data_IF_363372730815
#
_entry.id   IF_363372730815
#
_cell.length_a   1.000
_cell.length_b   1.000
_cell.length_c   1.000
_cell.angle_alpha   90.00
_cell.angle_beta   90.00
_cell.angle_gamma   90.00
#
_symmetry.space_group_name_H-M   'P 1'
#
loop_
_entity.id
_entity.type
_entity.pdbx_description
1 polymer ?
#
# COMPACT_ATOMS: atom_id res chain seq x y z
N UNK A 1 37.35 -44.10 36.32
CA UNK A 1 37.44 -42.58 35.32
C UNK A 1 36.62 -43.35 34.12
N UNK A 2 35.32 -42.10 33.52
CA UNK A 2 35.13 -42.14 32.25
C UNK A 2 34.45 -40.82 32.41
N UNK A 3 34.55 -40.00 31.41
CA UNK A 3 34.56 -38.48 30.92
C UNK A 3 33.29 -38.52 30.15
N UNK A 4 32.02 -37.50 30.92
CA UNK A 4 30.97 -37.36 30.10
C UNK A 4 30.92 -36.57 28.92
N UNK A 5 30.79 -37.09 28.07
CA UNK A 5 30.52 -36.21 26.67
C UNK A 5 28.92 -35.08 26.79
N UNK A 6 29.39 -34.16 27.25
CA UNK A 6 28.67 -33.11 26.80
C UNK A 6 27.57 -32.60 25.89
N UNK A 7 26.60 -33.43 24.64
CA UNK A 7 26.14 -33.12 23.69
C UNK A 7 25.57 -31.81 23.43
N UNK A 8 25.87 -31.14 22.77
CA UNK A 8 25.43 -29.48 22.35
C UNK A 8 24.44 -30.00 21.59
N UNK A 9 23.23 -30.04 22.48
CA UNK A 9 21.45 -29.50 22.17
C UNK A 9 21.55 -28.33 21.24
N UNK A 10 21.63 -28.07 19.95
CA UNK A 10 21.41 -26.41 19.40
C UNK A 10 19.82 -27.05 19.22
N UNK A 11 19.23 -26.24 19.98
CA UNK A 11 18.03 -25.30 20.03
C UNK A 11 17.80 -24.22 18.76
N UNK A 12 17.81 -25.07 17.68
CA UNK A 12 17.46 -24.04 16.48
C UNK A 12 16.17 -24.45 16.69
N UNK A 13 15.45 -23.12 16.94
CA UNK A 13 14.44 -22.88 16.86
C UNK A 13 13.91 -22.85 15.20
N UNK A 14 13.30 -23.30 15.19
CA UNK A 14 12.65 -23.59 13.63
C UNK A 14 11.16 -22.63 13.62
N UNK A 15 11.19 -21.73 13.89
CA UNK A 15 10.13 -21.02 13.10
C UNK A 15 9.63 -21.38 11.98
N UNK A 16 8.83 -22.40 11.83
CA UNK A 16 7.50 -22.53 10.61
C UNK A 16 6.52 -21.67 11.23
N UNK A 17 6.35 -20.55 10.94
CA UNK A 17 5.88 -19.67 10.86
C UNK A 17 5.50 -19.66 9.51
N UNK A 18 3.93 -21.17 8.97
CA UNK A 18 2.82 -20.36 7.90
C UNK A 18 2.05 -19.42 8.75
N UNK A 19 2.63 -18.83 7.60
CA UNK A 19 1.51 -17.54 8.03
C UNK A 19 0.44 -17.93 7.13
N UNK A 20 -0.64 -18.24 7.69
CA UNK A 20 -2.02 -18.12 6.74
C UNK A 20 -1.71 -16.50 6.83
N UNK A 21 -1.96 -16.41 4.92
CA UNK A 21 -2.10 -15.25 4.78
C UNK A 21 -3.66 -15.44 4.60
N UNK A 22 -4.08 -14.76 5.31
CA UNK A 22 -5.61 -14.74 5.58
C UNK A 22 -6.09 -13.81 4.67
N UNK A 23 -5.89 -14.11 3.26
CA UNK A 23 -6.50 -13.60 1.66
C UNK A 23 -8.00 -13.69 2.50
N UNK A 24 -8.37 -12.65 3.56
CA UNK A 24 -9.63 -12.55 3.95
C UNK A 24 -10.03 -11.55 2.66
N UNK A 25 -10.37 -11.44 1.35
CA UNK A 25 -10.82 -10.21 0.65
C UNK A 25 -11.56 -9.32 1.34
N UNK A 26 -11.99 -9.11 2.34
CA UNK A 26 -12.40 -7.97 3.22
C UNK A 26 -11.22 -7.66 4.15
N UNK A 27 -10.11 -7.28 3.82
CA UNK A 27 -8.56 -7.36 4.55
C UNK A 27 -8.22 -6.23 3.17
N UNK A 28 -8.16 -6.79 1.95
CA UNK A 28 -7.61 -6.48 0.84
C UNK A 28 -8.34 -5.42 -0.01
N UNK A 29 -9.94 -5.92 -0.14
CA UNK A 29 -10.90 -4.77 0.15
C UNK A 29 -10.72 -3.04 0.48
N UNK A 30 -10.69 -3.52 2.59
CA UNK A 30 -10.51 -2.45 2.87
C UNK A 30 -9.89 -1.74 2.67
N UNK A 31 -8.30 -2.21 2.65
CA UNK A 31 -7.34 -1.71 2.33
C UNK A 31 -6.94 -0.69 1.33
N UNK A 32 -8.00 -1.30 0.07
CA UNK A 32 -8.04 -0.82 -1.30
C UNK A 32 -8.87 0.09 -1.11
N UNK A 33 -9.74 0.41 -0.85
CA UNK A 33 -11.17 1.19 -0.27
C UNK A 33 -10.52 2.56 0.47
N UNK A 34 -9.56 2.63 1.67
CA UNK A 34 -8.85 3.32 2.14
C UNK A 34 -7.83 4.27 0.91
N UNK A 35 -7.05 3.22 0.29
CA UNK A 35 -6.24 4.32 -0.37
C UNK A 35 -6.57 4.38 -1.33
N UNK A 36 -8.28 4.19 -2.22
CA UNK A 36 -8.76 5.29 -3.32
C UNK A 36 -9.30 6.30 -2.35
N UNK A 37 -9.79 6.26 -1.37
CA UNK A 37 -10.21 7.61 0.00
C UNK A 37 -9.19 8.42 -0.30
N UNK A 38 -8.15 8.20 -0.06
CA UNK A 38 -7.16 8.87 0.32
C UNK A 38 -6.13 9.79 -0.84
N UNK A 39 -6.51 8.62 -2.20
CA UNK A 39 -6.16 9.49 -3.59
C UNK A 39 -6.72 10.60 -3.52
N UNK A 40 -8.28 10.54 -3.47
CA UNK A 40 -8.78 11.41 -3.56
C UNK A 40 -8.80 12.56 -2.70
N UNK A 41 -8.62 12.16 -1.60
CA UNK A 41 -8.29 13.61 -0.54
C UNK A 41 -7.22 14.09 -0.85
N UNK A 42 -6.15 13.50 -1.52
CA UNK A 42 -4.69 14.32 -1.79
C UNK A 42 -4.99 14.82 -3.18
N UNK A 43 -5.68 14.56 -4.23
CA UNK A 43 -6.41 15.42 -5.46
C UNK A 43 -6.99 16.87 -4.90
N UNK A 44 -7.84 16.54 -3.96
CA UNK A 44 -8.93 17.32 -3.46
C UNK A 44 -8.07 18.48 -2.93
N UNK A 45 -6.93 18.17 -2.12
CA UNK A 45 -5.95 19.07 -1.19
C UNK A 45 -4.67 19.84 -2.10
N UNK A 46 -3.94 18.67 -2.92
CA UNK A 46 -3.56 20.13 -4.35
C UNK A 46 -4.21 20.58 -4.83
N UNK A 47 -5.45 20.32 -5.72
CA UNK A 47 -6.06 21.34 -6.32
C UNK A 47 -6.71 22.59 -5.69
N UNK A 48 -7.41 22.33 -4.30
CA UNK A 48 -7.35 23.56 -3.43
C UNK A 48 -6.29 24.46 -2.71
N UNK A 49 -5.40 23.49 -2.24
CA UNK A 49 -4.10 24.74 -1.55
C UNK A 49 -3.24 24.90 -2.84
N UNK A 50 -2.91 24.24 -3.70
CA UNK A 50 -1.29 24.27 -4.08
C UNK A 50 -1.11 24.44 -5.64
N UNK A 51 -2.57 23.83 -6.34
CA UNK A 51 -2.43 24.15 -7.96
C UNK A 51 -2.19 25.21 -8.70
N UNK A 52 -2.98 26.26 -8.03
CA UNK A 52 -3.21 27.76 -8.25
C UNK A 52 -1.53 28.66 -8.03
N UNK A 53 -1.17 28.43 -6.81
CA UNK A 53 0.42 28.25 -6.41
C UNK A 53 1.26 27.80 -7.18
N UNK A 54 1.67 26.64 -7.87
CA UNK A 54 2.36 26.31 -8.38
C UNK A 54 2.27 27.04 -10.16
N UNK A 55 0.74 26.72 -10.63
CA UNK A 55 0.71 27.68 -11.99
C UNK A 55 1.29 28.71 -12.03
N UNK A 56 0.80 29.11 -10.78
CA UNK A 56 1.23 30.98 -10.97
C UNK A 56 2.95 31.13 -11.21
N UNK A 57 3.68 30.15 -10.88
CA UNK A 57 5.17 29.51 -11.51
C UNK A 57 5.42 28.91 -12.80
N UNK A 58 5.00 27.79 -12.45
CA UNK A 58 5.20 26.78 -13.97
C UNK A 58 3.27 26.05 -13.98
N UNK A 59 3.08 26.09 -14.99
CA UNK A 59 1.75 25.58 -15.56
C UNK A 59 2.01 24.11 -15.85
N UNK A 60 3.00 24.33 -16.43
CA UNK A 60 3.48 22.62 -16.93
C UNK A 60 3.61 21.67 -16.01
N UNK A 61 4.58 22.13 -14.88
CA UNK A 61 4.72 21.42 -13.70
C UNK A 61 3.16 21.41 -12.67
N UNK A 62 2.48 22.48 -12.70
CA UNK A 62 1.03 22.20 -11.93
C UNK A 62 0.22 21.07 -12.47
N UNK A 63 0.07 21.16 -14.07
CA UNK A 63 -0.28 20.14 -14.98
C UNK A 63 -0.07 18.86 -14.82
N UNK A 64 1.34 18.80 -14.88
CA UNK A 64 2.09 17.18 -14.43
C UNK A 64 1.38 16.33 -13.14
N UNK A 65 1.19 17.40 -11.83
CA UNK A 65 1.18 16.99 -10.61
C UNK A 65 -0.87 16.63 -11.12
N UNK A 66 -1.53 17.59 -11.32
CA UNK A 66 -2.66 17.09 -11.80
C UNK A 66 -2.88 15.81 -12.30
N UNK A 67 -2.24 15.43 -13.54
CA UNK A 67 -2.49 14.49 -14.33
C UNK A 67 -2.20 13.36 -13.38
N UNK A 68 -1.02 13.11 -12.45
CA UNK A 68 -0.54 12.24 -11.52
C UNK A 68 -1.82 11.95 -10.73
N UNK A 69 -1.98 12.69 -10.40
CA UNK A 69 -2.93 12.70 -9.12
C UNK A 69 -4.38 12.00 -10.02
N UNK A 70 -4.42 12.20 -10.66
CA UNK A 70 -5.70 11.74 -11.77
C UNK A 70 -5.74 10.43 -12.18
N UNK A 71 -4.44 10.12 -12.21
CA UNK A 71 -3.97 8.37 -12.86
C UNK A 71 -3.54 7.68 -11.62
N UNK A 72 -3.56 7.93 -10.28
CA UNK A 72 -3.79 7.57 -8.86
C UNK A 72 -4.70 7.33 -8.37
N UNK A 73 -6.26 8.39 -8.79
CA UNK A 73 -7.73 8.01 -8.42
C UNK A 73 -7.69 6.67 -8.98
N UNK A 74 -7.81 7.03 -10.63
CA UNK A 74 -7.89 5.92 -11.29
C UNK A 74 -7.69 4.43 -10.70
N UNK A 75 -6.42 4.25 -10.68
CA UNK A 75 -5.34 3.22 -10.55
C UNK A 75 -5.93 2.50 -9.25
N UNK A 76 -6.10 3.24 -8.03
CA UNK A 76 -6.98 2.98 -6.85
C UNK A 76 -8.62 2.41 -7.26
N UNK A 77 -9.50 3.09 -7.67
CA UNK A 77 -10.87 2.77 -7.71
C UNK A 77 -10.93 1.72 -8.69
N UNK A 78 -9.85 1.35 -9.85
CA UNK A 78 -9.71 0.30 -10.88
C UNK A 78 -9.27 -1.26 -9.66
N UNK A 79 -8.67 -1.09 -8.39
CA UNK A 79 -8.15 -1.96 -7.44
C UNK A 79 -9.17 -2.42 -6.77
N UNK A 80 -9.99 -1.17 -6.13
CA UNK A 80 -11.01 -2.00 -5.35
C UNK A 80 -12.30 -2.15 -6.58
N UNK A 81 -12.15 -2.16 -7.99
CA UNK A 81 -13.12 -2.83 -8.06
C UNK A 81 -12.99 -3.81 -9.03
N UNK A 82 -11.57 -4.26 -8.90
CA UNK A 82 -10.70 -5.58 -9.09
C UNK A 82 -10.95 -6.52 -8.37
N UNK A 83 -10.48 -6.03 -6.55
CA UNK A 83 -10.86 -6.89 -5.85
C UNK A 83 -12.16 -7.05 -5.44
N UNK A 84 -12.90 -6.31 -5.42
CA UNK A 84 -15.10 -6.51 -5.75
C UNK A 84 -15.14 -7.53 -6.58
N UNK A 85 -14.70 -7.57 -7.87
CA UNK A 85 -14.57 -9.03 -8.48
C UNK A 85 -14.09 -10.03 -8.58
N UNK A 86 -13.91 -9.98 -7.96
CA UNK A 86 -12.46 -11.38 -7.54
C UNK A 86 -11.58 -11.35 -8.24
N UNK A 87 -11.11 -10.31 -8.90
CA UNK A 87 -9.93 -10.35 -9.95
C UNK A 87 -8.90 -9.51 -9.50
#
# INVERSE_FOLDING_TARGET
>A
MNIASRKKDNCGITMRVDFPVVTEASGALRTAQHADAYANQLRDEFNTLLFAAIARTDKRVAGRFTSLLNELCVMTGSTVNNIRKGR
#
